data_IF_261487005638
#
_entry.id   IF_261487005638
#
_cell.length_a   1.000
_cell.length_b   1.000
_cell.length_c   1.000
_cell.angle_alpha   90.00
_cell.angle_beta   90.00
_cell.angle_gamma   90.00
#
_symmetry.space_group_name_H-M   'P 1'
#
loop_
_entity.id
_entity.type
_entity.pdbx_description
1 polymer ?
#
# COMPACT_ATOMS: atom_id res chain seq x y z
N UNK A 1 21.05 18.38 -22.94
CA UNK A 1 20.22 18.27 -21.88
C UNK A 1 19.11 19.29 -21.43
N UNK A 2 18.02 18.37 -21.07
CA UNK A 2 16.57 19.27 -21.22
C UNK A 2 16.51 18.84 -19.49
N UNK A 3 15.96 20.18 -19.33
CA UNK A 3 15.76 20.52 -17.91
C UNK A 3 13.74 19.75 -17.91
N UNK A 4 13.68 18.45 -17.24
CA UNK A 4 12.44 17.61 -16.78
C UNK A 4 11.76 18.71 -16.71
N UNK A 5 10.52 19.15 -16.09
CA UNK A 5 9.93 19.86 -15.47
C UNK A 5 8.92 18.40 -14.96
N UNK A 6 9.12 17.87 -13.41
CA UNK A 6 7.96 17.03 -12.99
C UNK A 6 6.82 17.29 -13.02
N UNK A 7 5.51 16.61 -13.13
CA UNK A 7 4.37 16.64 -13.22
C UNK A 7 3.70 17.43 -11.90
N UNK A 8 3.22 18.20 -12.17
CA UNK A 8 2.32 19.03 -10.48
C UNK A 8 1.10 17.73 -9.71
N UNK A 9 1.41 18.14 -8.70
CA UNK A 9 0.88 17.22 -7.78
C UNK A 9 -0.65 17.11 -8.40
N UNK A 10 -1.57 18.40 -8.69
CA UNK A 10 -2.53 17.77 -9.49
C UNK A 10 -2.82 17.01 -10.70
N UNK A 11 -1.74 17.22 -11.28
CA UNK A 11 -1.83 16.79 -12.84
C UNK A 11 -2.03 15.35 -12.26
N UNK A 12 -0.64 15.04 -11.43
CA UNK A 12 -0.98 13.19 -10.98
C UNK A 12 -2.23 12.92 -10.89
N UNK A 13 -2.69 13.46 -9.83
CA UNK A 13 -3.97 13.11 -9.04
C UNK A 13 -5.52 13.12 -10.15
N UNK A 14 -5.08 13.98 -11.13
CA UNK A 14 -6.22 14.33 -12.07
C UNK A 14 -6.15 12.85 -13.35
N UNK A 15 -4.28 12.70 -13.56
CA UNK A 15 -4.63 11.36 -14.25
C UNK A 15 -4.68 9.74 -13.97
N UNK A 16 -4.55 10.13 -12.15
CA UNK A 16 -5.23 8.86 -11.36
C UNK A 16 -6.95 8.79 -11.53
N UNK A 17 -7.57 10.10 -11.32
CA UNK A 17 -9.10 10.08 -11.53
C UNK A 17 -9.37 9.74 -13.34
N UNK A 18 -8.92 10.77 -14.21
CA UNK A 18 -8.96 9.64 -15.32
C UNK A 18 -9.08 7.91 -15.43
N UNK A 19 -7.72 7.71 -14.92
CA UNK A 19 -7.62 6.21 -15.07
C UNK A 19 -8.75 5.54 -14.45
N UNK A 20 -9.14 5.49 -13.42
CA UNK A 20 -10.04 5.38 -12.50
C UNK A 20 -11.53 5.22 -13.37
N UNK A 21 -11.91 6.44 -13.70
CA UNK A 21 -13.27 6.92 -14.10
C UNK A 21 -13.15 6.11 -15.59
N UNK A 22 -11.81 5.82 -16.20
CA UNK A 22 -12.16 4.96 -17.91
C UNK A 22 -11.66 3.33 -17.60
N UNK A 23 -11.15 3.28 -16.02
CA UNK A 23 -11.28 1.41 -16.25
C UNK A 23 -13.07 1.46 -15.86
N UNK A 24 -13.79 2.06 -15.14
CA UNK A 24 -15.13 2.46 -14.68
C UNK A 24 -16.05 2.27 -16.00
N UNK A 25 -15.54 3.45 -17.15
CA UNK A 25 -16.41 3.26 -18.27
C UNK A 25 -16.41 2.19 -19.35
N UNK A 26 -15.14 1.30 -19.14
CA UNK A 26 -15.06 0.12 -19.97
C UNK A 26 -15.85 -1.20 -19.67
N UNK A 27 -16.40 -0.74 -18.04
CA UNK A 27 -17.41 -2.03 -17.43
C UNK A 27 -16.89 -2.57 -16.45
N UNK A 28 -15.63 -2.39 -16.14
CA UNK A 28 -14.60 -2.82 -15.09
C UNK A 28 -14.66 -2.44 -14.01
N UNK A 29 -14.53 -2.90 -12.43
CA UNK A 29 -15.63 -2.53 -11.31
C UNK A 29 -14.20 -2.30 -10.45
N UNK A 30 -13.09 -3.24 -10.79
CA UNK A 30 -11.91 -3.47 -9.52
C UNK A 30 -10.97 -2.34 -10.26
N UNK A 31 -10.16 -1.60 -9.12
CA UNK A 31 -8.79 -0.63 -9.32
C UNK A 31 -7.89 -1.35 -9.12
N UNK A 32 -6.75 -1.60 -9.44
CA UNK A 32 -5.25 -1.76 -9.16
C UNK A 32 -4.12 -0.82 -8.90
N UNK A 33 -4.37 -0.42 -7.59
CA UNK A 33 -3.37 0.65 -7.46
C UNK A 33 -2.15 0.21 -7.27
N UNK A 34 -1.18 0.58 -7.94
CA UNK A 34 0.08 -0.06 -7.83
C UNK A 34 1.01 1.50 -7.28
N UNK A 35 1.68 1.12 -6.37
CA UNK A 35 2.59 2.16 -5.60
C UNK A 35 3.65 2.61 -6.76
N UNK A 36 4.55 1.60 -7.72
CA UNK A 36 5.66 2.14 -8.44
C UNK A 36 5.83 0.60 -9.58
N UNK A 37 6.48 0.79 -10.37
CA UNK A 37 6.67 -0.22 -11.46
C UNK A 37 6.83 -1.81 -11.18
N UNK A 38 7.21 -1.77 -9.93
CA UNK A 38 7.93 -3.22 -9.46
C UNK A 38 6.24 -3.93 -8.88
N UNK A 39 5.77 -3.33 -8.01
CA UNK A 39 4.38 -3.31 -7.49
C UNK A 39 3.57 -3.69 -8.61
N UNK A 40 3.89 -3.19 -9.94
CA UNK A 40 2.94 -2.62 -11.39
C UNK A 40 2.99 -4.15 -11.76
N UNK A 41 4.22 -4.65 -12.23
CA UNK A 41 4.80 -5.92 -12.34
C UNK A 41 3.93 -7.38 -12.28
N UNK A 42 4.13 -6.88 -10.76
CA UNK A 42 3.55 -8.57 -9.93
C UNK A 42 2.00 -8.55 -9.72
N UNK A 43 1.56 -7.17 -10.02
CA UNK A 43 -0.02 -7.18 -10.09
C UNK A 43 -0.55 -7.59 -11.10
N UNK A 44 -0.22 -7.48 -12.40
CA UNK A 44 -0.45 -7.77 -13.74
C UNK A 44 0.30 -9.35 -14.00
N UNK A 45 0.87 -9.97 -13.56
CA UNK A 45 1.41 -11.28 -13.37
C UNK A 45 0.60 -11.97 -12.06
N UNK A 46 -0.14 -11.49 -10.96
CA UNK A 46 -1.28 -11.98 -10.32
C UNK A 46 -2.43 -12.02 -10.98
N UNK A 47 -3.30 -10.99 -11.73
CA UNK A 47 -4.23 -10.55 -12.51
C UNK A 47 -4.31 -10.55 -13.56
N UNK A 48 -3.70 -11.75 -14.33
CA UNK A 48 -3.82 -11.38 -15.41
C UNK A 48 -5.00 -11.35 -16.44
N UNK A 49 -6.39 -11.50 -15.88
CA UNK A 49 -8.04 -11.35 -16.24
C UNK A 49 -8.19 -10.16 -15.92
N UNK A 50 -7.41 -8.95 -15.69
CA UNK A 50 -7.73 -7.82 -15.16
C UNK A 50 -7.25 -6.88 -16.55
N UNK A 51 -8.28 -6.57 -16.84
CA UNK A 51 -8.17 -5.28 -18.09
C UNK A 51 -6.75 -4.39 -17.72
N UNK A 52 -5.74 -4.16 -18.53
CA UNK A 52 -4.61 -3.30 -18.87
C UNK A 52 -5.17 -1.67 -17.69
N UNK A 53 -6.08 -1.52 -18.14
CA UNK A 53 -6.26 0.21 -17.89
C UNK A 53 -6.48 0.01 -16.30
N UNK A 54 -6.87 -1.13 -15.93
CA UNK A 54 -7.56 -1.39 -14.18
C UNK A 54 -6.19 -1.38 -13.35
N UNK A 55 -4.81 -1.40 -14.19
CA UNK A 55 -3.75 -1.08 -13.58
C UNK A 55 -3.17 0.22 -13.51
N UNK A 56 -3.53 1.34 -12.12
CA UNK A 56 -3.07 2.42 -12.06
C UNK A 56 -1.93 2.72 -11.33
N UNK A 57 -0.67 3.26 -12.14
CA UNK A 57 0.43 3.28 -10.81
C UNK A 57 -0.10 4.86 -10.09
N UNK A 58 0.04 4.88 -8.90
CA UNK A 58 -0.24 6.11 -7.53
C UNK A 58 0.79 6.80 -6.92
N UNK A 59 2.07 5.99 -7.03
CA UNK A 59 3.29 6.67 -6.31
C UNK A 59 2.74 6.64 -4.51
N UNK A 60 2.41 7.86 -4.22
CA UNK A 60 2.43 8.27 -2.93
C UNK A 60 0.96 8.49 -2.51
N UNK A 61 -0.37 8.70 -3.28
CA UNK A 61 -1.50 9.35 -3.28
C UNK A 61 -2.64 8.30 -3.86
N UNK A 62 -2.28 7.70 -2.22
CA UNK A 62 -3.38 6.52 -2.15
C UNK A 62 -4.61 6.82 -1.73
N UNK A 63 -5.06 7.91 -0.50
CA UNK A 63 -6.13 8.72 -0.26
C UNK A 63 -7.21 8.89 -1.74
N UNK A 64 -6.36 9.75 -2.40
CA UNK A 64 -6.72 10.63 -3.41
C UNK A 64 -7.72 9.54 -4.82
N UNK A 65 -6.68 8.46 -4.71
CA UNK A 65 -7.10 7.12 -5.16
C UNK A 65 -8.24 6.01 -5.13
N UNK A 66 -8.11 5.94 -3.17
CA UNK A 66 -9.85 5.22 -3.27
C UNK A 66 -10.70 6.20 -2.85
N UNK A 67 -10.44 7.28 -3.13
CA UNK A 67 -11.89 8.35 -3.20
C UNK A 67 -12.10 8.22 -4.29
N UNK A 68 -11.26 8.55 -5.59
CA UNK A 68 -11.41 8.62 -6.52
C UNK A 68 -12.24 7.08 -6.76
N UNK A 69 -12.05 5.91 -6.47
CA UNK A 69 -12.36 4.66 -6.42
C UNK A 69 -13.83 4.56 -5.93
N UNK A 70 -13.87 4.90 -5.12
CA UNK A 70 -15.25 5.45 -4.12
C UNK A 70 -16.28 6.06 -5.13
N UNK A 71 -16.19 7.24 -5.88
CA UNK A 71 -16.93 8.35 -6.28
C UNK A 71 -17.36 7.63 -7.24
N UNK A 72 -16.70 6.70 -8.22
CA UNK A 72 -16.95 5.88 -9.42
C UNK A 72 -17.48 4.54 -8.77
N UNK A 73 -18.06 4.70 -8.30
CA UNK A 73 -18.63 3.39 -7.68
C UNK A 73 -17.94 1.81 -8.03
N UNK A 74 -16.66 1.98 -7.72
CA UNK A 74 -15.87 0.40 -7.54
C UNK A 74 -16.42 -0.19 -6.58
N UNK A 75 -16.36 -1.73 -7.07
CA UNK A 75 -16.89 -2.60 -5.92
C UNK A 75 -15.61 -3.34 -5.56
N UNK A 76 -14.64 -3.32 -5.45
CA UNK A 76 -13.02 -3.21 -4.47
C UNK A 76 -12.09 -2.61 -5.35
N UNK A 77 -11.05 -2.36 -4.59
CA UNK A 77 -9.45 -1.70 -4.63
C UNK A 77 -8.61 -2.94 -4.54
N UNK A 78 -7.77 -2.86 -5.39
CA UNK A 78 -6.77 -3.75 -5.04
C UNK A 78 -5.26 -2.78 -4.70
N UNK A 79 -4.74 -3.10 -3.79
CA UNK A 79 -3.84 -2.17 -3.21
C UNK A 79 -2.43 -2.95 -3.79
N UNK A 80 -1.41 -2.45 -4.46
CA UNK A 80 -0.23 -3.75 -4.96
C UNK A 80 1.04 -2.74 -4.25
N UNK A 81 1.92 -2.84 -2.59
CA UNK A 81 2.26 -2.13 -2.42
C UNK A 81 3.56 -2.79 -1.55
N UNK A 82 5.06 -2.48 -1.29
CA UNK A 82 6.32 -2.78 -0.67
C UNK A 82 5.66 -3.18 0.95
N UNK A 83 6.33 -3.51 1.91
CA UNK A 83 6.23 -2.93 3.42
C UNK A 83 6.07 -1.69 4.11
N UNK A 84 7.51 -0.97 3.79
CA UNK A 84 7.46 0.25 4.07
C UNK A 84 5.97 1.37 3.50
N UNK A 85 5.33 0.86 2.36
CA UNK A 85 3.91 1.68 1.90
C UNK A 85 2.97 0.55 2.89
N UNK A 86 3.19 -0.11 3.29
CA UNK A 86 1.59 -0.90 4.21
C UNK A 86 2.14 -0.12 5.29
N UNK A 87 3.13 -0.13 6.17
CA UNK A 87 3.58 0.70 7.76
C UNK A 87 2.76 1.90 7.33
N UNK A 88 3.22 2.71 6.57
CA UNK A 88 2.59 3.41 6.41
C UNK A 88 1.02 4.08 6.62
N UNK A 89 0.10 3.32 5.24
CA UNK A 89 -0.89 3.01 5.61
C UNK A 89 -1.82 2.82 6.90
N UNK A 90 -0.78 1.33 7.36
CA UNK A 90 -1.85 1.09 8.85
C UNK A 90 -1.34 2.53 9.94
N UNK A 91 -0.42 3.30 9.38
CA UNK A 91 -0.48 4.71 10.54
C UNK A 91 -1.29 5.67 10.09
N UNK A 92 -2.29 5.63 8.92
CA UNK A 92 -3.22 6.19 8.53
C UNK A 92 -3.18 7.46 7.64
N UNK A 93 -1.57 7.51 7.45
CA UNK A 93 -1.13 8.56 6.31
C UNK A 93 -1.58 8.31 4.77
N UNK A 94 -2.22 9.14 4.65
CA UNK A 94 -3.55 9.42 3.09
C UNK A 94 -2.33 10.08 2.07
N UNK A 95 -1.16 10.66 2.50
CA UNK A 95 -0.11 10.60 1.78
C UNK A 95 1.07 10.13 2.09
N UNK A 96 2.33 9.43 1.20
CA UNK A 96 2.82 8.48 1.60
C UNK A 96 4.49 8.86 1.35
N UNK A 97 4.62 10.23 0.91
CA UNK A 97 5.71 10.54 -0.05
C UNK A 97 6.95 10.70 0.97
N UNK A 98 7.89 9.66 0.77
CA UNK A 98 9.18 9.40 1.88
C UNK A 98 9.48 10.24 2.03
N UNK A 99 9.95 11.26 1.67
CA UNK A 99 10.70 12.42 2.08
C UNK A 99 9.71 13.57 3.27
N UNK A 100 8.52 13.43 3.27
CA UNK A 100 7.65 13.88 4.15
C UNK A 100 6.70 13.46 5.36
N UNK A 101 7.17 11.89 4.94
CA UNK A 101 6.35 11.57 5.97
C UNK A 101 7.18 10.02 6.82
N UNK A 102 7.81 10.42 7.87
CA UNK A 102 8.57 8.81 8.58
C UNK A 102 7.96 7.77 8.42
N UNK A 103 8.45 6.85 9.11
CA UNK A 103 8.08 5.37 9.69
C UNK A 103 7.29 5.16 10.58
N UNK A 104 6.54 5.17 10.84
CA UNK A 104 5.86 5.27 12.13
C UNK A 104 6.58 3.56 13.15
N UNK A 105 7.59 3.59 13.17
CA UNK A 105 8.74 2.98 14.15
C UNK A 105 7.76 2.37 15.32
N UNK A 106 7.26 3.20 16.31
CA UNK A 106 6.34 2.87 17.16
C UNK A 106 5.08 2.17 17.13
N UNK A 107 4.39 1.82 15.87
CA UNK A 107 3.52 1.26 15.47
C UNK A 107 4.01 0.21 14.85
N UNK A 108 5.11 -0.09 13.99
CA UNK A 108 5.84 -0.90 13.60
C UNK A 108 6.34 -2.67 14.94
N UNK A 109 6.70 -1.96 16.16
CA UNK A 109 7.41 -2.50 16.83
C UNK A 109 6.48 -3.21 17.44
N UNK A 110 4.98 -1.86 18.12
CA UNK A 110 3.94 -2.84 18.97
C UNK A 110 3.37 -4.15 18.01
N UNK A 111 3.56 -3.76 16.76
CA UNK A 111 2.60 -4.86 15.80
C UNK A 111 3.89 -6.48 16.07
N UNK A 112 5.01 -5.51 15.77
CA UNK A 112 5.89 -7.00 15.85
C UNK A 112 5.71 -7.69 17.40
N UNK A 113 6.08 -7.02 18.30
CA UNK A 113 5.60 -7.47 20.01
C UNK A 113 4.91 -8.33 19.85
N UNK A 114 3.85 -8.44 19.43
CA UNK A 114 2.44 -9.75 19.19
C UNK A 114 2.84 -10.53 18.74
N UNK A 115 3.79 -10.89 18.00
CA UNK A 115 4.37 -11.77 16.81
C UNK A 115 5.65 -12.62 17.89
N UNK A 116 6.32 -12.19 18.40
CA UNK A 116 7.94 -12.96 18.58
C UNK A 116 8.25 -12.11 19.73
N UNK A 117 9.15 -12.93 20.98
CA UNK A 117 9.82 -11.97 21.94
C UNK A 117 11.12 -10.87 21.65
N UNK A 118 10.58 -9.39 21.16
CA UNK A 118 12.05 -8.89 20.81
C UNK A 118 12.92 -8.36 22.39
N UNK A 119 14.30 -8.86 22.31
CA UNK A 119 15.14 -8.34 23.25
C UNK A 119 14.80 -6.87 23.29
N UNK A 120 15.71 -5.79 24.72
CA UNK A 120 15.59 -4.58 25.02
C UNK A 120 16.20 -3.40 23.68
N UNK A 121 17.73 -4.35 23.00
CA UNK A 121 18.35 -4.47 22.49
C UNK A 121 17.79 -3.97 20.70
N UNK A 122 16.92 -5.09 20.36
CA UNK A 122 16.54 -4.99 19.42
C UNK A 122 15.13 -4.27 19.35
N UNK A 123 14.75 -3.85 20.37
CA UNK A 123 13.45 -2.57 20.80
C UNK A 123 14.15 -1.40 20.54
N UNK A 124 14.76 -0.94 20.90
CA UNK A 124 15.81 0.04 20.47
C UNK A 124 16.18 0.44 19.07
N UNK A 125 16.63 -0.77 18.47
CA UNK A 125 17.41 -0.53 17.44
C UNK A 125 15.71 -0.60 16.29
N UNK A 126 14.84 -0.97 16.47
CA UNK A 126 13.31 -0.98 16.01
C UNK A 126 13.11 0.77 15.83
N UNK A 127 13.11 1.45 16.99
CA UNK A 127 12.44 2.91 16.96
C UNK A 127 13.67 3.52 16.34
N UNK A 128 14.98 3.24 16.11
CA UNK A 128 16.31 3.98 15.72
C UNK A 128 16.24 3.74 14.05
N UNK A 129 15.26 2.43 13.76
CA UNK A 129 15.45 2.57 12.08
C UNK A 129 14.38 3.82 11.18
N UNK A 130 14.89 3.84 10.35
CA UNK A 130 14.57 5.33 9.45
C UNK A 130 13.77 4.07 8.43
N UNK A 131 13.75 2.65 8.17
CA UNK A 131 13.07 2.15 7.24
C UNK A 131 12.48 0.71 7.65
N UNK A 132 11.32 0.35 7.31
CA UNK A 132 10.30 -1.21 8.05
C UNK A 132 11.48 -2.29 6.97
N UNK A 133 12.64 -2.11 6.32
CA UNK A 133 13.49 -3.22 5.55
C UNK A 133 14.43 -3.13 6.97
N UNK A 134 14.67 -2.19 7.52
CA UNK A 134 15.62 -2.34 8.91
C UNK A 134 15.43 -2.96 10.05
N UNK A 135 14.00 -2.41 10.35
CA UNK A 135 13.16 -2.89 11.34
C UNK A 135 13.30 -4.69 11.07
N UNK A 136 12.61 -4.84 10.35
CA UNK A 136 12.29 -6.47 9.54
C UNK A 136 13.68 -7.47 9.59
N UNK A 137 14.72 -6.66 9.69
CA UNK A 137 15.75 -7.07 10.12
C UNK A 137 16.65 -7.11 11.72
N UNK A 138 15.86 -6.68 12.14
CA UNK A 138 15.62 -6.95 13.61
C UNK A 138 14.70 -8.06 14.41
N UNK A 139 13.69 -8.33 13.58
CA UNK A 139 12.93 -9.44 14.27
C UNK A 139 12.67 -10.72 13.53
N UNK A 140 12.54 -11.87 14.24
CA UNK A 140 12.47 -13.03 13.86
C UNK A 140 11.88 -13.18 12.31
N UNK A 141 12.26 -14.05 11.29
CA UNK A 141 11.55 -14.16 9.99
C UNK A 141 10.40 -15.50 9.97
N UNK A 142 10.15 -15.72 11.29
CA UNK A 142 8.62 -16.37 11.12
C UNK A 142 7.57 -15.37 11.40
N UNK A 143 8.22 -14.00 12.45
CA UNK A 143 7.06 -13.47 12.26
C UNK A 143 6.73 -12.48 11.19
N UNK A 144 7.47 -12.55 10.29
CA UNK A 144 7.10 -11.38 9.34
C UNK A 144 5.86 -11.02 8.83
N UNK A 145 5.25 -12.81 8.37
CA UNK A 145 4.17 -13.05 8.09
C UNK A 145 2.90 -12.66 8.62
N UNK A 146 2.99 -12.50 9.86
CA UNK A 146 2.33 -12.55 10.90
C UNK A 146 2.05 -10.70 11.11
N UNK A 147 3.13 -9.95 10.93
CA UNK A 147 3.07 -8.74 11.22
C UNK A 147 2.82 -7.61 10.18
N UNK A 148 3.00 -8.39 8.38
CA UNK A 148 2.07 -7.73 7.40
C UNK A 148 0.88 -7.84 7.34
N UNK A 149 -0.20 -9.23 7.89
CA UNK A 149 -1.31 -9.51 8.23
C UNK A 149 -1.74 -8.37 9.36
N UNK A 150 -1.17 -8.50 10.43
CA UNK A 150 -1.74 -7.27 11.27
C UNK A 150 -1.62 -5.42 10.77
N UNK A 151 -0.31 -5.42 9.86
CA UNK A 151 -0.25 -4.07 9.30
C UNK A 151 -1.06 -3.75 8.12
N UNK A 152 -1.36 -4.98 7.78
CA UNK A 152 -2.80 -4.79 6.19
C UNK A 152 -4.23 -4.18 6.83
N UNK A 153 -4.30 -5.45 8.12
CA UNK A 153 -5.91 -5.58 8.69
C UNK A 153 -5.99 -3.71 9.48
N UNK A 154 -4.53 -3.50 9.73
CA UNK A 154 -5.21 -1.69 10.29
C UNK A 154 -5.41 -1.03 9.53
N UNK A 155 -4.16 -1.10 8.46
CA UNK A 155 -4.09 -0.52 7.08
C UNK A 155 -5.98 0.01 6.52
N UNK A 156 -6.26 -1.23 6.24
CA UNK A 156 -8.44 -1.93 5.50
C UNK A 156 -8.92 -0.69 6.43
N UNK A 157 -8.71 -0.82 8.02
CA UNK A 157 -9.74 -0.36 8.84
C UNK A 157 -9.11 1.36 8.70
N UNK A 158 -7.74 1.90 8.80
CA UNK A 158 -7.78 3.27 8.43
C UNK A 158 -8.68 3.55 6.76
N UNK A 159 -8.62 3.03 5.55
CA UNK A 159 -9.34 2.64 4.79
C UNK A 159 -10.32 2.97 4.72
N UNK A 160 -11.21 2.17 5.47
CA UNK A 160 -13.10 2.52 5.18
C UNK A 160 -13.48 3.14 6.15
N UNK A 161 -12.20 3.76 7.28
CA UNK A 161 -12.88 5.52 7.49
C UNK A 161 -12.57 6.82 6.24
N UNK A 162 -11.82 6.70 5.13
CA UNK A 162 -11.64 7.78 4.79
C UNK A 162 -13.06 7.22 3.34
N UNK A 163 -12.67 6.23 3.25
CA UNK A 163 -13.56 5.69 2.08
C UNK A 163 -14.72 4.79 2.10
N UNK A 164 -15.63 4.40 3.43
CA UNK A 164 -16.98 3.61 3.82
C UNK A 164 -17.39 3.02 2.39
N UNK A 165 -17.17 1.46 2.99
CA UNK A 165 -18.00 0.27 2.08
C UNK A 165 -16.82 0.00 1.01
N UNK A 166 -15.70 0.59 0.56
CA UNK A 166 -15.43 -0.25 -0.24
C UNK A 166 -14.27 -0.74 -0.18
N UNK A 167 -14.07 -2.38 -0.24
CA UNK A 167 -13.28 -3.20 0.12
C UNK A 167 -11.87 -2.90 -0.38
N UNK A 168 -10.68 -3.32 0.20
CA UNK A 168 -9.41 -3.29 0.28
C UNK A 168 -8.83 -4.41 0.57
N UNK A 169 -8.58 -5.21 -1.13
CA UNK A 169 -7.28 -6.08 -1.13
C UNK A 169 -6.03 -5.70 -0.97
N UNK A 170 -4.93 -6.43 -0.43
CA UNK A 170 -3.60 -5.98 -0.46
C UNK A 170 -2.63 -7.06 -1.42
N UNK A 171 -1.97 -6.48 -2.21
CA UNK A 171 -0.85 -7.46 -2.63
C UNK A 171 0.73 -6.63 -2.40
N UNK A 172 1.14 -7.95 -1.24
CA UNK A 172 2.20 -7.28 -0.82
C UNK A 172 3.61 -7.97 -1.59
N UNK A 173 4.47 -7.14 -2.17
CA UNK A 173 5.64 -7.03 -2.64
C UNK A 173 6.58 -7.40 -1.81
N UNK A 174 7.92 -8.27 -1.78
CA UNK A 174 8.84 -8.12 -1.49
C UNK A 174 9.65 -7.32 -2.42
N UNK A 175 11.22 -6.93 -1.87
CA UNK A 175 11.83 -5.97 -2.50
C UNK A 175 12.63 -6.29 -3.72
N UNK A 176 12.61 -7.88 -3.99
CA UNK A 176 13.24 -8.64 -5.55
C UNK A 176 11.88 -9.08 -6.61
N UNK A 177 10.51 -8.13 -6.31
CA UNK A 177 9.66 -8.34 -6.64
C UNK A 177 8.48 -9.49 -6.54
N UNK A 178 8.66 -10.51 -5.92
CA UNK A 178 7.78 -11.41 -5.43
C UNK A 178 6.74 -11.46 -4.65
N UNK A 179 5.88 -12.18 -4.53
CA UNK A 179 4.64 -11.88 -3.76
C UNK A 179 5.43 -12.56 -2.66
N UNK A 180 5.09 -11.48 -1.30
CA UNK A 180 4.87 -12.12 0.03
C UNK A 180 3.45 -12.59 1.15
N UNK A 181 2.73 -11.60 0.40
CA UNK A 181 1.75 -11.90 1.02
C UNK A 181 0.48 -10.98 0.18
N UNK A 182 -0.99 -12.41 -0.18
CA UNK A 182 -2.19 -11.44 -0.58
C UNK A 182 -3.17 -11.26 0.44
N UNK A 183 -4.16 -10.36 0.70
CA UNK A 183 -4.80 -10.44 1.99
C UNK A 183 -5.89 -10.12 1.34
N UNK A 184 -7.33 -11.11 1.72
CA UNK A 184 -8.39 -10.46 1.07
C UNK A 184 -9.12 -9.21 1.98
N UNK A 185 -10.01 -8.22 0.99
CA UNK A 185 -10.93 -7.58 1.64
C UNK A 185 -11.32 -7.93 3.20
N UNK A 186 -11.46 -7.17 3.94
CA UNK A 186 -11.66 -7.45 4.94
C UNK A 186 -13.67 -7.21 5.18
N UNK A 187 -14.27 -8.16 5.18
CA UNK A 187 -15.88 -8.18 4.96
C UNK A 187 -16.59 -7.81 6.17
N UNK A 188 -17.09 -6.30 5.71
CA UNK A 188 -17.60 -5.57 7.36
C UNK A 188 -18.72 -6.20 8.08
#
# INVERSE_FOLDING_TARGET
SGIVRPYSHEAYIATIRICVRSTRLSGFRKAVFCTGGRTAALAKTLLPEYPSISFICIGDFIAESLQSAGEQGMTEAVVACMPGKLCKYAAGFANTHAHKVAQDMPLFLRTAERHAPLSGEARRGILACSSVRQALSLTPEEAHLSIYRDLAAEAQRQFQRHVPGLPVRFLISGFSGNLLLDIPPCHP
#
